data_IF_100985629667
#
_entry.id   IF_100985629667
#
_cell.length_a   1.000
_cell.length_b   1.000
_cell.length_c   1.000
_cell.angle_alpha   90.00
_cell.angle_beta   90.00
_cell.angle_gamma   90.00
#
_symmetry.space_group_name_H-M   'P 1'
#
loop_
_entity.id
_entity.type
_entity.pdbx_description
1 polymer ?
#
# COMPACT_ATOMS: atom_id res chain seq x y z
N UNK A 1 2.46 1.67 -5.86
CA UNK A 1 3.41 2.66 -6.43
C UNK A 1 3.82 3.78 -5.76
N UNK A 2 4.53 3.69 -4.69
CA UNK A 2 4.69 3.99 -3.49
C UNK A 2 6.40 3.92 -3.04
N UNK A 3 7.30 5.21 -2.62
CA UNK A 3 7.74 4.75 -1.44
C UNK A 3 7.94 6.08 -0.68
N UNK A 4 8.57 5.37 0.55
CA UNK A 4 9.26 6.65 1.79
C UNK A 4 10.63 7.05 1.67
N UNK A 5 10.92 8.42 1.12
CA UNK A 5 12.07 8.64 1.15
C UNK A 5 12.72 9.22 2.53
N UNK A 6 13.59 8.43 3.13
CA UNK A 6 14.33 8.95 4.34
C UNK A 6 14.68 10.15 4.35
N UNK A 7 14.14 11.41 5.29
CA UNK A 7 14.52 12.71 5.24
C UNK A 7 13.83 13.86 4.38
N UNK A 8 12.92 12.99 3.34
CA UNK A 8 11.86 13.71 2.62
C UNK A 8 11.19 13.45 2.29
N UNK A 9 10.16 12.48 2.93
CA UNK A 9 8.52 11.60 2.84
C UNK A 9 8.41 11.03 1.94
N UNK A 10 7.10 10.98 1.53
CA UNK A 10 6.64 9.83 0.89
C UNK A 10 6.52 10.37 -0.29
N UNK A 11 5.93 9.70 -1.73
CA UNK A 11 6.55 9.84 -2.98
C UNK A 11 5.58 8.71 -3.51
N UNK A 12 4.73 9.15 -4.80
CA UNK A 12 3.63 8.36 -5.17
C UNK A 12 3.71 8.30 -6.67
N UNK A 13 3.54 7.73 -7.78
CA UNK A 13 3.15 7.47 -9.14
C UNK A 13 1.91 6.69 -9.73
N UNK A 14 2.12 6.66 -10.59
CA UNK A 14 0.87 6.01 -11.60
C UNK A 14 1.03 6.52 -12.85
N UNK A 15 0.29 5.55 -13.75
CA UNK A 15 -0.49 5.92 -14.98
C UNK A 15 -0.53 7.41 -15.41
N UNK A 16 -0.76 8.18 -14.77
CA UNK A 16 -0.91 9.50 -15.15
C UNK A 16 -1.36 10.28 -13.55
N UNK A 17 -1.63 11.28 -14.25
CA UNK A 17 -1.51 12.70 -12.23
C UNK A 17 -2.90 11.79 -11.30
N UNK A 18 -3.80 11.91 -11.67
CA UNK A 18 -5.11 11.34 -10.99
C UNK A 18 -4.84 10.16 -9.98
N UNK A 19 -3.85 8.86 -10.81
CA UNK A 19 -3.87 7.62 -10.20
C UNK A 19 -2.78 8.42 -8.75
N UNK A 20 -1.81 9.20 -9.54
CA UNK A 20 -0.44 9.19 -8.53
C UNK A 20 -1.11 9.64 -7.30
N UNK A 21 -2.18 10.66 -7.65
CA UNK A 21 -2.70 11.37 -6.28
C UNK A 21 -3.72 10.09 -5.44
N UNK A 22 -4.45 9.71 -6.15
CA UNK A 22 -4.84 8.18 -5.34
C UNK A 22 -4.06 7.34 -4.80
N UNK A 23 -3.02 7.23 -5.15
CA UNK A 23 -2.02 6.30 -4.55
C UNK A 23 -1.65 6.96 -2.89
N UNK A 24 -1.57 8.35 -3.06
CA UNK A 24 -0.94 9.17 -2.02
C UNK A 24 -1.93 9.04 -1.15
N UNK A 25 -3.18 9.26 -1.04
CA UNK A 25 -3.98 8.79 -0.59
C UNK A 25 -4.39 7.87 0.29
N UNK A 26 -4.01 6.65 -0.75
CA UNK A 26 -3.98 5.03 -0.17
C UNK A 26 -3.08 5.31 0.56
N UNK A 27 -1.53 5.76 0.68
CA UNK A 27 -0.50 5.93 1.12
C UNK A 27 -0.58 6.38 2.61
N UNK A 28 -1.15 7.33 2.70
CA UNK A 28 -1.60 8.50 3.68
C UNK A 28 -2.43 7.39 4.99
N UNK A 29 -3.58 6.86 4.24
CA UNK A 29 -4.13 5.98 5.39
C UNK A 29 -3.81 4.33 5.62
N UNK A 30 -3.01 3.87 4.58
CA UNK A 30 -2.14 2.74 5.27
C UNK A 30 -0.98 3.04 5.81
N UNK A 31 -0.77 4.30 6.04
CA UNK A 31 0.10 4.99 6.65
C UNK A 31 0.17 4.91 8.40
N UNK A 32 -1.50 5.91 8.27
CA UNK A 32 -2.00 5.93 9.93
C UNK A 32 -2.42 4.41 10.43
N UNK A 33 -2.66 3.84 9.27
CA UNK A 33 -3.13 2.29 10.21
C UNK A 33 -2.33 1.45 10.95
N UNK A 34 -1.23 1.73 10.41
CA UNK A 34 0.30 0.78 10.47
C UNK A 34 1.38 1.89 11.22
N UNK A 35 0.60 3.03 11.60
CA UNK A 35 1.12 4.10 13.18
C UNK A 35 0.00 3.61 14.39
N UNK A 36 -1.06 3.04 14.04
CA UNK A 36 -2.15 2.69 14.92
C UNK A 36 -1.94 1.80 15.31
N UNK A 37 -1.70 0.54 14.73
CA UNK A 37 -1.80 -0.96 14.59
C UNK A 37 -0.44 -1.17 15.88
N UNK A 38 1.05 -0.51 14.86
CA UNK A 38 2.08 -0.28 15.78
C UNK A 38 1.96 0.02 17.73
N UNK A 39 1.10 1.44 17.64
CA UNK A 39 1.20 1.64 18.99
C UNK A 39 0.29 0.47 19.83
N UNK A 40 -0.49 -0.37 19.14
CA UNK A 40 -1.68 -1.08 19.82
C UNK A 40 -0.47 -1.91 19.93
N UNK A 41 0.93 -2.72 19.20
CA UNK A 41 1.37 -3.77 19.46
C UNK A 41 3.10 -3.03 18.77
N UNK A 42 3.46 -3.10 19.06
CA UNK A 42 4.87 -3.14 19.14
C UNK A 42 5.58 -3.90 18.14
N UNK A 43 4.84 -5.28 18.30
CA UNK A 43 5.65 -6.28 18.30
C UNK A 43 5.43 -6.89 17.04
N UNK A 44 4.09 -5.80 16.28
CA UNK A 44 3.82 -6.68 14.89
C UNK A 44 5.17 -6.96 13.91
N UNK A 45 5.02 -7.71 13.19
CA UNK A 45 5.64 -8.12 11.97
C UNK A 45 4.98 -7.64 10.51
N UNK A 46 5.84 -7.66 9.94
CA UNK A 46 4.85 -7.84 8.41
C UNK A 46 4.19 -8.67 8.00
N UNK A 47 3.55 -8.65 6.83
CA UNK A 47 2.22 -9.58 6.34
C UNK A 47 3.40 -10.60 5.70
N UNK A 48 3.47 -12.15 6.47
CA UNK A 48 4.14 -13.42 5.22
C UNK A 48 3.80 -12.18 3.64
N UNK A 49 5.27 -13.08 3.29
CA UNK A 49 5.55 -12.84 1.42
C UNK A 49 4.02 -13.32 0.86
N UNK A 50 4.08 -14.28 1.04
CA UNK A 50 3.27 -15.18 0.52
C UNK A 50 2.01 -14.71 0.64
N UNK A 51 0.92 -13.95 1.58
CA UNK A 51 0.17 -13.58 2.11
C UNK A 51 0.10 -12.00 0.55
N UNK A 52 1.43 -11.23 1.32
CA UNK A 52 1.04 -10.05 0.47
C UNK A 52 1.07 -10.49 -1.37
N UNK A 53 1.48 -11.62 -1.84
CA UNK A 53 1.92 -11.73 -3.12
C UNK A 53 0.53 -12.40 -3.66
N UNK A 54 -0.58 -13.11 -2.41
CA UNK A 54 -1.52 -13.61 -2.90
C UNK A 54 -2.26 -12.58 -3.11
N UNK A 55 -2.89 -11.54 -2.36
CA UNK A 55 -3.17 -10.28 -2.26
C UNK A 55 -2.91 -9.45 -3.37
N UNK A 56 -1.44 -9.27 -3.76
CA UNK A 56 -1.28 -8.61 -5.03
C UNK A 56 -1.72 -9.13 -6.30
N UNK A 57 -1.34 -10.51 -6.59
CA UNK A 57 -2.03 -11.05 -7.91
C UNK A 57 -3.11 -11.06 -8.12
N UNK A 58 -4.30 -11.16 -6.99
CA UNK A 58 -5.82 -10.85 -6.78
C UNK A 58 -5.65 -9.72 -7.63
N UNK A 59 -5.42 -8.51 -7.50
CA UNK A 59 -5.19 -7.06 -8.21
C UNK A 59 -4.97 -6.84 -9.00
N UNK A 60 -3.67 -7.77 -9.17
CA UNK A 60 -2.93 -7.08 -10.72
C UNK A 60 -2.48 -8.80 -11.66
N UNK A 61 -3.01 -9.72 -10.99
CA UNK A 61 -2.38 -10.56 -12.04
C UNK A 61 -3.93 -11.20 -13.10
N UNK A 62 -3.73 -11.93 -13.59
CA UNK A 62 -4.30 -12.31 -15.05
C UNK A 62 -5.76 -12.82 -14.27
N UNK A 63 -5.97 -12.65 -13.33
CA UNK A 63 -7.48 -13.31 -13.04
C UNK A 63 -7.71 -12.19 -12.10
N UNK A 64 -7.54 -10.84 -12.03
CA UNK A 64 -7.71 -9.64 -11.14
C UNK A 64 -9.07 -9.75 -11.40
N UNK A 65 -9.63 -9.06 -9.99
CA UNK A 65 -11.12 -8.64 -10.00
C UNK A 65 -11.44 -7.57 -8.93
N UNK A 66 -10.46 -7.44 -8.47
CA UNK A 66 -10.64 -6.54 -6.91
C UNK A 66 -10.98 -4.62 -8.06
N UNK A 67 -11.67 -4.35 -7.32
CA UNK A 67 -12.60 -3.31 -8.10
C UNK A 67 -12.91 -3.47 -9.47
N UNK A 68 -13.27 -4.45 -9.82
CA UNK A 68 -13.40 -4.14 -11.24
C UNK A 68 -14.63 -5.18 -11.85
N UNK A 69 -15.23 -5.18 -12.65
CA UNK A 69 -16.33 -5.45 -13.13
C UNK A 69 -17.04 -4.52 -13.64
#
# INVERSE_FOLDING_TARGET
>A
PAVLCKNHGPFTWGKDAHEAVHNAVVLEEVAKMAYRAETINPRIQPAPQELQDKHYYRKHGANAYYGQN
#
